data_IF_681994118270
#
_entry.id   IF_681994118270
#
_cell.length_a   1.000
_cell.length_b   1.000
_cell.length_c   1.000
_cell.angle_alpha   90.00
_cell.angle_beta   90.00
_cell.angle_gamma   90.00
#
_symmetry.space_group_name_H-M   'P 1'
#
loop_
_entity.id
_entity.type
_entity.pdbx_description
1 polymer ?
#
# COMPACT_ATOMS: atom_id res chain seq x y z
N UNK A 1 15.14 -3.40 -35.81
CA UNK A 1 16.62 -4.45 -34.45
C UNK A 1 17.61 -4.31 -34.72
N UNK A 2 18.42 -3.21 -34.61
CA UNK A 2 19.66 -2.66 -34.41
C UNK A 2 20.04 -1.47 -33.98
N UNK A 3 19.83 -0.98 -32.89
CA UNK A 3 20.49 0.65 -32.16
C UNK A 3 19.70 0.63 -31.12
N UNK A 4 19.59 -0.25 -29.94
CA UNK A 4 19.66 -0.61 -28.29
C UNK A 4 20.91 -1.47 -27.85
N UNK A 5 21.60 -0.83 -28.05
CA UNK A 5 23.30 -1.90 -27.63
C UNK A 5 24.60 -1.17 -26.62
N UNK A 6 23.87 0.21 -26.56
CA UNK A 6 25.21 1.15 -25.86
C UNK A 6 24.46 1.75 -24.53
N UNK A 7 23.84 1.10 -23.68
CA UNK A 7 23.72 2.14 -22.19
C UNK A 7 23.41 1.28 -21.38
N UNK A 8 24.20 0.13 -21.24
CA UNK A 8 23.54 -0.82 -19.87
C UNK A 8 24.82 -1.09 -19.74
N UNK A 9 25.11 -1.05 -18.73
CA UNK A 9 26.58 -2.03 -17.98
C UNK A 9 25.79 -3.32 -17.88
N UNK A 10 26.26 -4.24 -17.64
CA UNK A 10 25.96 -6.02 -17.68
C UNK A 10 24.66 -6.12 -16.79
N UNK A 11 23.11 -6.56 -17.46
CA UNK A 11 22.32 -7.24 -16.76
C UNK A 11 23.41 -8.06 -15.40
N UNK A 12 22.83 -7.66 -14.57
CA UNK A 12 23.31 -9.05 -13.44
C UNK A 12 22.82 -10.42 -13.32
N UNK A 13 23.90 -11.27 -14.23
CA UNK A 13 23.70 -12.52 -14.23
C UNK A 13 22.61 -12.87 -12.76
N UNK A 14 21.70 -13.78 -13.68
CA UNK A 14 21.06 -14.25 -12.76
C UNK A 14 21.39 -15.47 -12.14
N UNK A 15 22.31 -14.92 -10.87
CA UNK A 15 23.01 -16.14 -10.11
C UNK A 15 21.82 -16.92 -9.97
N UNK A 16 22.10 -18.44 -10.19
CA UNK A 16 21.26 -19.61 -9.54
C UNK A 16 21.60 -19.70 -8.00
N UNK A 17 20.37 -18.39 -7.20
CA UNK A 17 20.83 -18.79 -5.55
C UNK A 17 19.18 -18.55 -4.86
N UNK A 18 18.68 -18.88 -5.51
CA UNK A 18 16.92 -19.47 -5.49
C UNK A 18 16.91 -21.04 -5.62
N UNK A 19 17.44 -21.47 -4.72
CA UNK A 19 16.92 -22.57 -3.74
C UNK A 19 17.62 -23.28 -2.65
N UNK A 20 17.23 -23.86 -1.21
CA UNK A 20 18.01 -23.98 -0.14
C UNK A 20 18.46 -22.69 0.95
N UNK A 21 17.38 -22.12 0.87
CA UNK A 21 17.63 -21.46 2.70
C UNK A 21 16.10 -22.49 3.01
N UNK A 22 16.36 -23.72 3.72
CA UNK A 22 15.58 -24.72 4.37
C UNK A 22 14.72 -23.21 5.57
N UNK A 23 13.94 -23.57 6.62
CA UNK A 23 13.71 -22.60 7.28
C UNK A 23 15.16 -22.40 8.45
N UNK A 24 15.74 -21.99 8.89
CA UNK A 24 17.02 -21.14 9.79
C UNK A 24 16.36 -21.98 11.21
N UNK A 25 15.82 -23.12 11.10
CA UNK A 25 14.92 -23.85 12.57
C UNK A 25 16.48 -23.37 13.57
N UNK A 26 17.60 -23.41 13.50
CA UNK A 26 18.67 -23.28 13.72
C UNK A 26 19.38 -22.18 14.72
N UNK A 27 18.86 -21.09 14.29
CA UNK A 27 18.98 -19.88 15.08
C UNK A 27 18.15 -20.03 16.69
N UNK A 28 18.87 -20.31 17.22
CA UNK A 28 18.27 -20.36 18.57
C UNK A 28 17.11 -19.76 18.86
N UNK A 29 16.18 -20.20 19.28
CA UNK A 29 14.86 -19.38 19.84
C UNK A 29 15.50 -18.56 21.12
N UNK A 30 15.40 -17.62 20.97
CA UNK A 30 16.68 -16.48 22.12
C UNK A 30 14.86 -16.55 22.62
N UNK A 31 15.44 -17.38 23.94
CA UNK A 31 14.33 -17.29 25.13
C UNK A 31 13.87 -16.09 25.47
N UNK A 32 14.91 -14.79 25.22
CA UNK A 32 14.30 -13.54 25.79
C UNK A 32 13.57 -13.11 24.35
N UNK A 33 13.64 -12.77 23.46
CA UNK A 33 13.17 -12.11 22.42
C UNK A 33 11.57 -12.80 21.88
N UNK A 34 10.67 -12.16 21.87
CA UNK A 34 9.70 -12.74 20.51
C UNK A 34 10.40 -12.31 18.96
N UNK A 35 10.21 -13.12 18.28
CA UNK A 35 11.27 -12.66 16.60
C UNK A 35 10.03 -13.12 15.77
N UNK A 36 10.27 -11.92 14.72
CA UNK A 36 9.40 -12.10 13.47
C UNK A 36 10.35 -12.39 11.96
N UNK A 37 10.90 -13.22 11.27
CA UNK A 37 11.13 -13.17 10.13
C UNK A 37 10.81 -12.78 8.48
N UNK A 38 11.04 -11.73 7.71
CA UNK A 38 11.02 -11.97 6.29
C UNK A 38 12.05 -11.57 5.51
N UNK A 39 11.89 -13.56 5.21
CA UNK A 39 13.70 -13.34 4.86
C UNK A 39 15.06 -13.15 5.20
N UNK A 40 15.54 -11.99 4.68
CA UNK A 40 17.01 -11.72 5.91
C UNK A 40 16.54 -10.63 6.67
N UNK A 41 15.25 -9.83 6.60
CA UNK A 41 14.48 -8.89 7.73
C UNK A 41 14.02 -9.27 8.78
N UNK A 42 14.65 -9.45 10.14
CA UNK A 42 14.86 -9.65 11.78
C UNK A 42 14.01 -8.73 12.59
N UNK A 43 12.92 -8.65 12.77
CA UNK A 43 12.79 -8.49 14.30
C UNK A 43 12.22 -8.81 15.46
N UNK A 44 12.75 -8.44 16.09
CA UNK A 44 13.03 -8.79 17.70
C UNK A 44 12.04 -7.68 18.47
N UNK A 45 10.72 -8.26 19.34
CA UNK A 45 9.95 -7.07 20.33
C UNK A 45 10.04 -7.95 21.74
N UNK A 46 10.77 -6.97 22.58
CA UNK A 46 10.50 -7.45 23.92
C UNK A 46 11.23 -6.06 24.64
N UNK A 47 11.03 -5.97 25.88
CA UNK A 47 11.90 -4.98 26.73
C UNK A 47 13.26 -4.51 26.64
N UNK A 48 13.60 -3.75 26.58
CA UNK A 48 15.15 -3.00 25.96
C UNK A 48 16.43 -3.84 26.36
N UNK A 49 16.14 -4.60 27.70
CA UNK A 49 17.42 -5.41 28.23
C UNK A 49 17.40 -6.51 27.01
N UNK A 50 15.97 -7.26 27.46
CA UNK A 50 16.26 -8.82 26.37
C UNK A 50 16.41 -8.31 24.87
N UNK A 51 16.14 -7.21 24.57
CA UNK A 51 16.51 -6.96 23.10
C UNK A 51 17.78 -6.54 22.88
N UNK A 52 18.24 -6.13 23.74
CA UNK A 52 19.95 -6.01 23.85
C UNK A 52 20.57 -7.12 23.89
N UNK A 53 20.28 -7.97 24.94
CA UNK A 53 20.41 -9.51 24.76
C UNK A 53 21.06 -10.25 23.33
N UNK A 54 19.48 -9.80 22.83
CA UNK A 54 19.07 -10.71 21.84
C UNK A 54 20.16 -10.61 20.97
N UNK A 55 20.03 -8.72 20.52
CA UNK A 55 21.63 -8.78 19.34
C UNK A 55 23.07 -9.24 19.85
N UNK A 56 23.33 -9.46 20.77
CA UNK A 56 24.59 -9.72 21.71
C UNK A 56 24.26 -11.33 21.00
N UNK A 57 23.42 -12.13 21.43
CA UNK A 57 22.97 -13.69 21.02
C UNK A 57 23.42 -13.69 19.65
N UNK A 58 22.74 -12.94 18.72
CA UNK A 58 22.90 -12.94 17.33
C UNK A 58 24.25 -12.63 16.55
N UNK A 59 25.08 -11.68 17.60
CA UNK A 59 26.07 -11.27 16.97
C UNK A 59 27.51 -12.47 17.55
N UNK A 60 26.93 -13.17 18.27
CA UNK A 60 28.08 -14.55 18.67
C UNK A 60 27.48 -15.92 17.72
N UNK A 61 26.34 -15.88 17.87
CA UNK A 61 25.73 -17.14 16.88
C UNK A 61 25.33 -17.13 15.69
N UNK A 62 25.18 -15.96 15.00
CA UNK A 62 25.06 -15.53 13.71
C UNK A 62 26.57 -15.84 12.98
N UNK A 63 27.47 -15.61 13.15
CA UNK A 63 29.14 -16.01 12.32
C UNK A 63 28.96 -17.71 12.17
N UNK A 64 29.16 -18.45 13.26
CA UNK A 64 29.05 -19.81 12.58
C UNK A 64 28.05 -20.37 12.11
N UNK A 65 26.70 -19.91 11.65
CA UNK A 65 25.46 -19.76 10.46
C UNK A 65 25.83 -19.36 9.21
N UNK A 66 27.23 -18.41 9.21
CA UNK A 66 27.34 -17.74 7.96
C UNK A 66 26.77 -16.37 7.71
N UNK A 67 26.10 -16.00 8.80
CA UNK A 67 24.79 -14.92 9.02
C UNK A 67 25.68 -13.87 10.05
N UNK A 68 25.70 -12.95 9.21
CA UNK A 68 26.59 -11.62 9.93
C UNK A 68 25.93 -10.19 9.98
N UNK A 69 25.49 -10.32 11.26
CA UNK A 69 24.49 -8.52 11.36
C UNK A 69 24.83 -7.78 11.29
N UNK A 70 24.85 -7.17 10.45
CA UNK A 70 24.57 -5.53 9.99
C UNK A 70 24.84 -3.96 10.55
N UNK A 71 25.35 -3.88 11.84
CA UNK A 71 24.50 -2.93 12.86
C UNK A 71 24.07 -1.48 12.43
N UNK A 72 25.31 -1.08 11.15
CA UNK A 72 24.62 -0.11 10.66
C UNK A 72 23.63 -0.20 10.07
N UNK A 73 22.96 -1.21 9.26
CA UNK A 73 21.61 -1.47 8.82
C UNK A 73 20.46 -1.77 9.86
N UNK A 74 21.17 -2.11 11.15
CA UNK A 74 19.81 -2.45 12.37
C UNK A 74 19.47 -1.02 12.87
N UNK A 75 18.06 -1.30 13.46
CA UNK A 75 17.42 0.28 14.01
C UNK A 75 16.79 -0.22 15.08
N UNK A 76 16.80 0.40 16.35
CA UNK A 76 16.09 0.12 17.62
C UNK A 76 15.32 1.00 17.61
N UNK A 77 13.44 0.48 17.41
CA UNK A 77 12.84 1.59 17.80
C UNK A 77 12.00 1.45 19.05
N UNK A 78 12.27 2.72 19.73
CA UNK A 78 11.70 2.42 21.43
C UNK A 78 10.67 3.82 21.66
N UNK A 79 9.94 3.87 22.79
CA UNK A 79 9.04 4.55 23.32
C UNK A 79 9.41 5.94 23.14
N UNK A 80 9.66 7.00 23.16
CA UNK A 80 9.80 8.22 23.76
C UNK A 80 10.82 8.33 25.38
N UNK A 81 10.17 7.60 26.17
CA UNK A 81 10.12 7.55 27.44
C UNK A 81 11.85 6.42 27.76
N UNK A 82 11.82 5.54 27.02
CA UNK A 82 12.96 4.40 27.01
C UNK A 82 14.02 5.22 26.27
N UNK A 83 14.15 6.41 25.29
CA UNK A 83 14.90 6.90 24.18
C UNK A 83 16.42 7.22 24.78
N UNK A 84 16.46 7.95 25.87
CA UNK A 84 17.61 8.21 26.65
C UNK A 84 18.30 6.66 26.90
N UNK A 85 17.76 6.07 27.64
CA UNK A 85 17.99 4.54 28.37
C UNK A 85 19.08 3.31 27.44
N UNK A 86 18.27 3.76 26.05
CA UNK A 86 17.88 3.07 25.01
C UNK A 86 19.70 3.84 24.05
N UNK A 87 19.33 4.89 24.22
CA UNK A 87 21.04 5.65 23.75
C UNK A 87 22.39 4.82 24.26
N UNK A 88 21.70 5.03 26.30
CA UNK A 88 23.40 5.00 26.65
C UNK A 88 23.29 3.01 26.38
N UNK A 89 22.27 2.26 26.39
CA UNK A 89 22.26 0.88 26.34
C UNK A 89 23.02 0.37 25.18
N UNK A 90 23.05 0.70 24.00
CA UNK A 90 23.16 0.78 23.09
C UNK A 90 24.43 1.89 22.50
N UNK A 91 24.86 2.24 23.27
CA UNK A 91 26.26 3.20 22.94
C UNK A 91 27.30 2.10 22.66
N UNK A 92 27.94 3.01 21.56
CA UNK A 92 28.75 1.75 20.83
C UNK A 92 29.06 0.65 20.05
N UNK A 93 27.27 0.00 19.79
CA UNK A 93 26.63 -1.04 19.29
C UNK A 93 27.14 -0.60 17.73
N UNK A 94 26.76 0.86 17.36
CA UNK A 94 26.36 1.63 15.83
C UNK A 94 25.28 1.57 15.21
N UNK A 95 23.88 0.87 16.02
CA UNK A 95 23.05 0.87 15.97
C UNK A 95 22.02 2.03 16.23
N UNK A 96 21.18 2.53 15.18
CA UNK A 96 20.99 3.75 15.17
C UNK A 96 19.55 3.72 15.80
N UNK A 97 19.31 4.34 17.11
CA UNK A 97 17.68 4.98 17.77
C UNK A 97 16.84 5.47 17.18
N UNK A 98 17.02 6.32 16.35
CA UNK A 98 16.17 6.75 15.60
C UNK A 98 14.56 6.39 15.00
N UNK A 99 13.44 6.97 14.52
CA UNK A 99 12.53 5.88 13.96
C UNK A 99 12.62 5.40 12.58
N UNK A 100 12.25 4.68 11.79
CA UNK A 100 12.44 3.81 10.89
C UNK A 100 11.09 3.06 10.03
N UNK A 101 11.21 3.79 8.72
CA UNK A 101 10.50 2.54 7.87
C UNK A 101 11.04 1.42 8.15
N UNK A 102 10.09 -0.05 8.42
CA UNK A 102 9.88 -1.49 8.22
C UNK A 102 9.02 -1.61 7.56
N UNK A 103 9.72 -2.54 6.56
CA UNK A 103 8.99 -3.42 5.54
C UNK A 103 8.08 -2.45 4.36
N UNK A 104 8.39 -1.13 4.42
CA UNK A 104 7.11 -0.29 3.82
C UNK A 104 6.78 1.11 4.69
N UNK A 105 6.20 0.75 6.08
CA UNK A 105 5.83 1.29 6.63
C UNK A 105 6.34 1.98 7.88
N UNK A 106 6.15 3.16 8.37
CA UNK A 106 6.96 3.66 8.87
C UNK A 106 6.62 3.53 10.40
N UNK A 107 7.77 2.96 11.67
CA UNK A 107 7.91 3.13 12.91
C UNK A 107 8.08 3.53 13.69
N UNK A 108 7.49 4.73 14.36
CA UNK A 108 8.01 5.33 15.64
C UNK A 108 7.30 6.84 16.06
N UNK A 109 7.74 7.62 16.49
CA UNK A 109 6.83 8.91 17.05
C UNK A 109 5.48 9.17 15.81
N UNK A 110 4.89 9.99 16.38
CA UNK A 110 3.76 10.45 15.48
C UNK A 110 4.64 11.35 14.47
N UNK A 111 5.45 12.28 14.98
CA UNK A 111 5.91 13.00 14.09
C UNK A 111 6.56 12.71 12.81
N UNK A 112 7.85 11.41 13.09
CA UNK A 112 8.18 10.55 11.92
C UNK A 112 6.86 9.88 11.16
N UNK A 113 5.97 9.59 11.44
CA UNK A 113 5.22 9.24 10.65
C UNK A 113 4.58 10.42 9.54
N UNK A 114 4.06 11.47 10.23
CA UNK A 114 3.72 12.69 9.31
C UNK A 114 4.86 12.84 8.41
N UNK A 115 5.77 13.20 9.01
CA UNK A 115 7.10 13.33 8.14
C UNK A 115 7.27 12.46 6.46
N UNK A 116 7.03 11.39 7.08
CA UNK A 116 7.40 10.45 5.99
C UNK A 116 6.10 10.43 5.25
N UNK A 117 4.79 10.19 6.00
CA UNK A 117 3.80 9.80 5.28
C UNK A 117 3.49 11.11 4.23
N UNK A 118 3.88 12.31 4.92
CA UNK A 118 3.96 13.71 4.24
C UNK A 118 4.71 13.76 2.64
N UNK A 119 6.06 13.43 3.21
CA UNK A 119 6.92 13.46 2.12
C UNK A 119 6.28 12.34 0.45
N UNK A 120 5.70 10.96 0.98
CA UNK A 120 5.44 10.11 -0.11
C UNK A 120 4.24 10.44 -0.57
N UNK A 121 3.49 11.64 -0.05
CA UNK A 121 2.12 12.41 -0.41
C UNK A 121 2.42 13.21 -1.56
N UNK A 122 3.44 14.02 -1.19
CA UNK A 122 4.37 15.54 -1.94
C UNK A 122 4.78 14.15 -3.12
N UNK A 123 5.50 13.26 -3.52
CA UNK A 123 6.19 12.15 -4.51
C UNK A 123 4.35 12.29 -5.26
N UNK A 124 3.98 11.55 -4.64
CA UNK A 124 2.39 10.95 -5.68
C UNK A 124 1.42 11.77 -5.79
N UNK A 125 1.37 13.24 -5.09
CA UNK A 125 0.44 14.53 -5.65
C UNK A 125 1.48 15.20 -6.97
N UNK A 126 3.00 15.34 -6.69
CA UNK A 126 3.65 15.46 -7.91
C UNK A 126 3.29 14.31 -9.34
N UNK A 127 3.35 12.86 -8.97
CA UNK A 127 2.99 11.76 -10.22
C UNK A 127 1.72 12.04 -10.74
N UNK A 128 0.25 12.60 -9.67
CA UNK A 128 -1.03 12.50 -10.07
C UNK A 128 -1.16 14.12 -10.91
N UNK A 129 -0.44 14.69 -10.65
CA UNK A 129 -0.36 16.06 -11.60
C UNK A 129 0.35 16.12 -12.76
N UNK A 130 1.42 15.35 -13.09
CA UNK A 130 2.13 14.66 -14.03
C UNK A 130 1.07 13.95 -14.70
N UNK A 131 0.62 13.03 -14.04
CA UNK A 131 -0.45 12.15 -15.29
C UNK A 131 -1.83 13.10 -15.13
N UNK A 132 -2.18 13.56 -15.21
CA UNK A 132 -3.21 14.79 -15.09
C UNK A 132 -2.96 15.49 -16.81
N UNK A 133 -1.85 15.82 -17.14
CA UNK A 133 -0.92 16.66 -17.55
C UNK A 133 -1.20 15.66 -18.99
N UNK A 134 -0.72 14.39 -18.70
CA UNK A 134 -1.15 13.48 -19.91
C UNK A 134 -2.59 13.41 -20.15
N UNK A 135 -3.64 13.49 -19.06
CA UNK A 135 -4.79 12.76 -19.56
C UNK A 135 -5.51 14.32 -20.53
N UNK A 136 -5.21 15.59 -20.51
CA UNK A 136 -5.35 16.06 -21.65
C UNK A 136 -5.41 16.03 -23.00
N UNK A 137 -4.40 15.54 -23.38
CA UNK A 137 -4.24 14.60 -24.30
C UNK A 137 -4.46 12.99 -24.81
N UNK A 138 -4.36 12.26 -23.85
CA UNK A 138 -4.33 10.83 -23.83
C UNK A 138 -5.24 10.46 -22.45
N UNK A 139 -6.09 10.27 -22.48
CA UNK A 139 -7.57 10.50 -21.34
C UNK A 139 -7.46 9.00 -20.80
N UNK A 140 -7.92 8.19 -21.96
CA UNK A 140 -7.35 6.69 -22.10
C UNK A 140 -6.58 5.45 -21.71
N UNK A 141 -5.37 6.53 -21.89
CA UNK A 141 -3.80 5.90 -21.54
C UNK A 141 -3.58 6.40 -19.77
N UNK A 142 -3.99 7.56 -19.48
CA UNK A 142 -3.68 8.12 -17.98
C UNK A 142 -4.79 7.47 -17.23
N UNK A 143 -5.94 7.17 -17.31
CA UNK A 143 -7.08 6.57 -16.32
C UNK A 143 -6.68 4.63 -16.07
N UNK A 144 -5.85 4.12 -17.06
CA UNK A 144 -5.38 2.52 -16.90
C UNK A 144 -4.35 3.06 -15.52
N UNK A 145 -3.26 4.01 -16.01
CA UNK A 145 -1.95 3.84 -15.62
C UNK A 145 -2.23 4.39 -13.95
N UNK A 146 -3.51 5.60 -14.23
CA UNK A 146 -3.60 5.45 -12.17
C UNK A 146 -4.76 4.44 -11.67
N UNK A 147 -5.21 3.98 -12.39
CA UNK A 147 -6.33 2.73 -11.53
C UNK A 147 -5.62 1.36 -11.47
N UNK A 148 -4.53 0.59 -12.48
CA UNK A 148 -3.62 -0.04 -12.02
C UNK A 148 -2.21 -0.04 -11.90
N UNK A 149 -1.97 1.19 -11.86
CA UNK A 149 -0.44 1.67 -11.41
C UNK A 149 -0.41 2.28 -10.15
N UNK A 150 -0.60 3.55 -10.45
CA UNK A 150 -0.62 4.65 -8.78
C UNK A 150 -1.60 4.16 -7.59
N UNK A 151 -2.53 4.14 -8.21
CA UNK A 151 -3.54 3.62 -6.63
C UNK A 151 -3.15 2.82 -5.53
N UNK A 152 -2.43 1.90 -6.08
CA UNK A 152 -1.70 0.48 -5.51
C UNK A 152 -0.92 1.02 -4.73
N UNK A 153 -0.27 1.87 -4.98
CA UNK A 153 1.01 2.63 -3.60
C UNK A 153 0.45 3.36 -2.31
N UNK A 154 -0.19 3.99 -2.64
CA UNK A 154 -0.99 4.26 -1.81
C UNK A 154 -1.84 3.34 -0.68
N UNK A 155 -2.62 2.54 -1.66
CA UNK A 155 -3.39 1.66 -0.60
C UNK A 155 -2.27 0.45 -0.04
N UNK A 156 -1.44 0.17 -0.02
CA UNK A 156 -0.41 -0.39 0.99
C UNK A 156 -0.52 0.80 2.28
N UNK A 157 -0.01 1.84 2.04
CA UNK A 157 0.13 2.32 3.52
C UNK A 157 -1.09 2.54 4.04
N UNK A 158 -2.48 2.78 3.30
CA UNK A 158 -3.63 2.46 3.98
C UNK A 158 -3.84 1.44 5.13
N UNK A 159 -3.87 0.65 4.34
CA UNK A 159 -3.13 -1.10 4.99
C UNK A 159 -2.67 -0.93 6.07
N UNK A 160 -1.36 -0.43 6.47
CA UNK A 160 -0.09 -0.81 7.31
C UNK A 160 0.00 0.65 8.36
N UNK A 161 -0.18 1.57 8.14
CA UNK A 161 -0.33 2.61 8.83
C UNK A 161 -2.22 3.04 9.41
N UNK A 162 -1.88 3.11 11.06
CA UNK A 162 -3.49 3.83 11.57
C UNK A 162 -3.03 5.50 11.07
N UNK A 163 -4.05 6.39 10.99
CA UNK A 163 -4.51 7.59 11.66
C UNK A 163 -3.87 8.33 10.38
N UNK A 164 -3.57 8.04 9.16
CA UNK A 164 -3.12 8.52 8.21
C UNK A 164 -4.09 9.34 7.20
N UNK A 165 -5.34 9.21 7.73
CA UNK A 165 -6.55 10.06 7.31
C UNK A 165 -6.33 11.54 6.17
N UNK A 166 -6.08 12.26 7.50
CA UNK A 166 -5.55 13.75 6.97
C UNK A 166 -4.20 14.53 6.37
N UNK A 167 -3.38 13.36 6.48
CA UNK A 167 -2.20 13.35 5.79
C UNK A 167 -2.72 12.96 3.90
N UNK A 168 -3.55 12.33 3.75
CA UNK A 168 -3.85 12.30 2.40
C UNK A 168 -4.49 13.32 1.87
N UNK A 169 -5.49 13.83 2.35
CA UNK A 169 -6.06 15.07 1.89
C UNK A 169 -5.10 15.80 0.47
N UNK A 170 -3.60 15.85 0.72
CA UNK A 170 -3.37 16.18 -0.63
C UNK A 170 -3.66 15.67 -1.54
N UNK A 171 -3.34 14.38 -1.54
CA UNK A 171 -3.56 13.28 -2.79
C UNK A 171 -5.07 13.33 -3.15
N UNK A 172 -5.54 13.88 -2.16
CA UNK A 172 -7.43 13.52 -2.74
C UNK A 172 -7.78 15.05 -3.70
N UNK A 173 -6.81 16.19 -3.06
CA UNK A 173 -7.49 17.24 -3.71
C UNK A 173 -6.75 17.10 -5.12
N UNK A 174 -5.49 16.85 -4.93
CA UNK A 174 -4.78 16.53 -6.65
C UNK A 174 -5.65 15.75 -7.49
N UNK A 175 -6.35 14.64 -6.74
CA UNK A 175 -7.03 13.42 -7.47
C UNK A 175 -8.52 14.28 -7.80
N UNK A 176 -9.09 15.00 -7.27
CA UNK A 176 -10.14 15.87 -7.59
C UNK A 176 -10.20 17.04 -8.30
N UNK A 177 -9.33 18.12 -8.07
CA UNK A 177 -9.11 18.94 -8.56
C UNK A 177 -7.77 19.38 -9.20
N UNK A 178 -7.39 18.17 -9.63
CA UNK A 178 -7.00 18.07 -11.03
C UNK A 178 -6.87 16.79 -12.14
N UNK A 179 -6.67 16.00 -11.31
CA UNK A 179 -6.99 14.80 -12.50
C UNK A 179 -7.91 14.69 -12.67
N UNK A 180 -9.04 14.32 -12.21
CA UNK A 180 -10.60 14.07 -12.67
C UNK A 180 -10.99 15.13 -13.12
N UNK A 181 -10.89 16.37 -13.64
CA UNK A 181 -11.04 17.34 -14.34
C UNK A 181 -9.89 17.08 -15.91
N UNK A 182 -8.81 17.05 -15.68
CA UNK A 182 -8.06 16.71 -17.05
C UNK A 182 -8.69 15.05 -17.61
N UNK A 183 -8.99 14.08 -16.80
CA UNK A 183 -10.04 13.23 -17.56
C UNK A 183 -11.11 13.30 -18.36
N UNK A 184 -11.66 14.20 -17.93
CA UNK A 184 -13.04 14.68 -18.32
C UNK A 184 -13.37 16.40 -19.20
N UNK A 185 -11.92 16.59 -19.20
CA UNK A 185 -12.34 18.20 -19.46
C UNK A 185 -13.48 19.25 -19.00
N UNK A 186 -13.84 18.83 -17.98
CA UNK A 186 -15.29 19.93 -17.17
C UNK A 186 -14.42 19.75 -15.52
N UNK A 187 -14.81 20.39 -14.90
CA UNK A 187 -15.27 20.48 -13.36
C UNK A 187 -16.22 19.56 -12.56
N UNK A 188 -16.11 18.92 -12.21
CA UNK A 188 -16.81 18.28 -11.25
C UNK A 188 -17.87 18.84 -10.05
N UNK A 189 -19.12 18.48 -9.89
CA UNK A 189 -19.65 18.81 -8.79
C UNK A 189 -18.60 17.71 -7.62
N UNK A 190 -18.99 18.18 -6.07
CA UNK A 190 -18.80 17.26 -4.97
C UNK A 190 -19.56 15.62 -5.65
N UNK A 191 -21.05 16.08 -5.80
CA UNK A 191 -21.18 14.69 -5.67
C UNK A 191 -20.85 13.63 -7.60
N UNK A 192 -21.01 14.52 -8.34
CA UNK A 192 -20.31 14.01 -9.22
C UNK A 192 -18.64 13.67 -8.91
N UNK A 193 -17.42 14.01 -8.10
CA UNK A 193 -16.69 13.24 -7.47
C UNK A 193 -16.88 11.79 -7.04
N UNK A 194 -17.95 11.98 -5.95
CA UNK A 194 -18.36 10.77 -5.38
C UNK A 194 -19.13 9.85 -6.06
N UNK A 195 -19.76 9.94 -7.04
CA UNK A 195 -19.88 9.41 -8.30
C UNK A 195 -18.87 8.27 -9.01
N UNK A 196 -17.81 9.36 -9.40
CA UNK A 196 -16.56 8.56 -10.30
C UNK A 196 -15.52 8.36 -8.68
N UNK A 197 -15.89 8.14 -7.32
CA UNK A 197 -14.80 7.32 -6.76
C UNK A 197 -15.65 5.87 -6.62
N UNK A 198 -17.01 5.81 -7.15
CA UNK A 198 -17.26 4.83 -7.04
C UNK A 198 -17.30 3.52 -7.86
N UNK A 199 -17.20 2.08 -8.10
CA UNK A 199 -16.31 1.17 -9.17
C UNK A 199 -17.36 1.57 -10.44
N UNK A 200 -16.55 0.67 -11.43
CA UNK A 200 -16.91 1.24 -12.68
C UNK A 200 -18.22 0.40 -13.03
N UNK A 201 -18.01 -0.72 -12.06
CA UNK A 201 -19.78 -1.38 -12.16
C UNK A 201 -20.73 -0.92 -11.33
N UNK A 202 -20.85 -0.04 -10.75
CA UNK A 202 -21.98 0.68 -10.53
C UNK A 202 -22.12 2.10 -10.76
N UNK A 203 -21.56 2.97 -11.86
CA UNK A 203 -21.15 3.47 -12.58
C UNK A 203 -20.20 4.77 -12.69
N UNK A 204 -19.12 4.71 -11.77
CA UNK A 204 -18.46 4.98 -11.57
C UNK A 204 -16.84 5.13 -12.27
N UNK A 205 -15.84 5.34 -11.77
CA UNK A 205 -14.49 5.32 -12.24
C UNK A 205 -13.42 4.30 -11.34
N UNK A 206 -13.95 4.28 -10.28
CA UNK A 206 -12.96 3.90 -9.14
C UNK A 206 -11.63 4.51 -8.57
N UNK A 207 -12.35 6.16 -9.10
CA UNK A 207 -11.08 6.96 -8.40
C UNK A 207 -11.16 7.38 -7.23
N UNK A 208 -11.05 6.60 -6.25
CA UNK A 208 -11.18 6.46 -5.35
C UNK A 208 -10.61 7.70 -3.96
N UNK A 209 -11.06 8.22 -3.58
CA UNK A 209 -10.97 9.07 -1.65
C UNK A 209 -9.69 8.38 -1.23
N UNK A 210 -8.88 8.68 -1.34
CA UNK A 210 -7.82 7.96 -0.20
C UNK A 210 -7.59 8.39 1.09
N UNK A 211 -8.32 9.10 1.77
CA UNK A 211 -8.65 10.12 2.69
C UNK A 211 -9.59 9.33 3.37
N UNK A 212 -10.82 9.08 2.69
CA UNK A 212 -12.46 8.66 3.16
C UNK A 212 -11.86 6.85 2.75
N UNK A 213 -11.20 6.47 2.40
CA UNK A 213 -10.84 4.99 2.65
C UNK A 213 -9.57 4.42 3.32
N UNK A 214 -9.18 5.60 4.18
CA UNK A 214 -7.76 4.98 5.43
C UNK A 214 -8.05 3.98 6.17
N UNK A 215 -8.90 4.42 7.12
CA UNK A 215 -9.33 3.93 7.78
C UNK A 215 -10.37 2.24 7.50
N UNK A 216 -11.07 2.34 6.42
CA UNK A 216 -11.51 0.96 5.96
C UNK A 216 -10.77 0.27 5.96
N UNK A 217 -9.64 0.79 5.53
CA UNK A 217 -8.90 -0.41 4.56
C UNK A 217 -7.61 -0.82 5.23
N UNK A 218 -7.43 -0.03 6.20
CA UNK A 218 -7.03 -0.36 8.04
C UNK A 218 -7.26 -1.29 8.70
N UNK A 219 -8.68 -0.95 9.24
CA UNK A 219 -9.40 -2.08 9.51
C UNK A 219 -9.78 -3.19 8.90
N UNK A 220 -9.65 -3.32 7.79
CA UNK A 220 -10.00 -4.62 6.82
C UNK A 220 -8.85 -5.53 7.04
N UNK A 221 -7.72 -4.52 6.56
CA UNK A 221 -6.07 -5.58 6.93
C UNK A 221 -5.83 -5.59 8.34
N UNK A 222 -6.07 -5.54 9.72
CA UNK A 222 -6.43 -5.68 10.53
C UNK A 222 -6.88 -7.03 10.83
N UNK A 223 -7.90 -6.76 10.49
CA UNK A 223 -9.08 -7.95 10.32
C UNK A 223 -8.77 -9.39 10.11
N UNK A 224 -8.34 -9.09 8.53
CA UNK A 224 -8.06 -10.36 7.78
C UNK A 224 -6.71 -11.19 8.44
N UNK A 225 -5.42 -10.17 9.10
CA UNK A 225 -4.34 -10.56 9.18
C UNK A 225 -4.35 -11.09 10.76
N UNK A 226 -5.81 -10.61 11.08
CA UNK A 226 -5.84 -11.06 12.90
C UNK A 226 -5.49 -12.82 13.13
N UNK A 227 -5.86 -13.59 12.20
CA UNK A 227 -5.14 -15.28 12.75
C UNK A 227 -3.80 -15.18 12.64
N UNK A 228 -2.90 -14.47 11.56
CA UNK A 228 -1.35 -14.44 11.74
C UNK A 228 -0.87 -13.86 12.69
N UNK A 229 -1.41 -12.47 12.91
CA UNK A 229 -0.18 -12.02 14.02
C UNK A 229 -0.87 -13.02 15.18
N UNK A 230 -2.04 -13.18 15.81
CA UNK A 230 -2.31 -14.10 16.72
C UNK A 230 -1.02 -15.62 16.23
N UNK A 231 -0.83 -16.28 15.20
CA UNK A 231 0.37 -16.97 15.36
C UNK A 231 2.04 -16.80 15.63
N UNK A 232 2.34 -15.47 14.93
CA UNK A 232 3.23 -15.00 15.04
C UNK A 232 3.63 -14.76 16.79
N UNK A 233 2.28 -14.09 17.18
CA UNK A 233 2.97 -13.88 18.59
C UNK A 233 2.62 -14.76 19.64
N UNK A 234 2.27 -15.84 19.17
CA UNK A 234 2.80 -17.20 19.97
C UNK A 234 3.68 -17.82 19.19
N UNK A 235 4.55 -17.20 18.73
CA UNK A 235 5.91 -17.89 18.04
C UNK A 235 5.49 -19.39 17.87
N UNK A 236 4.38 -19.32 16.82
CA UNK A 236 3.82 -20.91 16.29
C UNK A 236 4.03 -20.82 14.65
N UNK A 237 5.21 -22.04 14.46
CA UNK A 237 5.21 -22.32 13.17
C UNK A 237 4.39 -22.52 11.74
N UNK A 238 3.20 -22.53 12.69
CA UNK A 238 2.11 -23.41 11.93
C UNK A 238 1.54 -22.02 11.32
N UNK A 239 0.91 -22.21 10.10
CA UNK A 239 0.41 -21.41 9.72
C UNK A 239 -1.21 -21.04 10.42
N UNK A 240 -2.05 -19.90 9.94
CA UNK A 240 -3.69 -19.97 9.75
C UNK A 240 -4.37 -21.08 9.29
N UNK A 241 -5.86 -21.06 9.55
CA UNK A 241 -6.62 -22.39 9.08
C UNK A 241 -7.07 -21.48 8.06
N UNK A 242 -6.63 -22.01 6.49
CA UNK A 242 -7.48 -21.39 5.34
C UNK A 242 -8.31 -20.97 5.35
N UNK A 243 -9.49 -21.95 5.96
CA UNK A 243 -10.50 -21.60 5.73
C UNK A 243 -11.66 -20.45 6.76
N UNK A 244 -10.80 -20.57 7.75
CA UNK A 244 -10.63 -19.35 8.43
C UNK A 244 -10.55 -18.06 7.98
N UNK A 245 -9.40 -18.14 6.86
CA UNK A 245 -8.79 -16.84 6.66
C UNK A 245 -9.70 -16.48 5.14
N UNK A 246 -10.05 -17.65 4.71
CA UNK A 246 -11.01 -17.39 3.52
C UNK A 246 -12.65 -16.60 3.78
N UNK A 247 -12.83 -17.14 4.86
CA UNK A 247 -14.18 -16.41 5.73
C UNK A 247 -13.84 -15.17 5.97
N UNK A 248 -12.88 -14.40 6.76
CA UNK A 248 -12.59 -13.51 7.21
C UNK A 248 -12.36 -12.69 5.55
N UNK A 249 -11.67 -12.83 4.55
CA UNK A 249 -11.93 -12.41 3.72
C UNK A 249 -12.92 -11.96 3.23
N UNK A 250 -13.42 -12.87 2.97
CA UNK A 250 -15.39 -13.06 2.18
C UNK A 250 -16.50 -12.27 2.90
N UNK A 251 -16.28 -11.87 4.40
CA UNK A 251 -17.20 -11.26 5.19
C UNK A 251 -16.37 -9.87 4.99
N UNK A 252 -15.08 -9.11 5.42
CA UNK A 252 -14.91 -8.12 5.06
C UNK A 252 -14.55 -7.51 3.33
N UNK A 253 -15.18 -8.34 2.46
CA UNK A 253 -15.28 -7.72 0.67
C UNK A 253 -16.71 -7.32 1.14
N UNK A 254 -17.70 -8.76 1.33
CA UNK A 254 -19.14 -8.02 1.68
C UNK A 254 -19.80 -6.96 2.47
N UNK A 255 -19.30 -7.25 3.64
CA UNK A 255 -19.21 -5.40 4.35
C UNK A 255 -18.60 -4.07 3.47
N UNK A 256 -17.61 -4.41 2.91
CA UNK A 256 -17.26 -3.10 1.63
C UNK A 256 -18.27 -3.18 0.19
N UNK A 257 -18.62 -4.43 -0.02
CA UNK A 257 -19.65 -4.21 -1.10
C UNK A 257 -21.43 -3.72 -0.61
N UNK A 258 -21.42 -4.13 0.28
CA UNK A 258 -22.26 -3.42 1.22
C UNK A 258 -22.66 -1.67 1.68
N UNK A 259 -21.34 -1.32 2.11
CA UNK A 259 -21.09 0.11 2.23
C UNK A 259 -20.95 1.14 0.66
N UNK A 260 -20.72 0.46 -0.18
CA UNK A 260 -20.33 0.79 -1.80
C UNK A 260 -22.12 0.79 -2.11
N UNK A 261 -22.67 0.14 -2.19
CA UNK A 261 -24.44 -0.17 -2.68
C UNK A 261 -25.13 1.34 -1.61
N UNK A 262 -25.03 1.22 -0.53
CA UNK A 262 -25.54 2.62 0.16
C UNK A 262 -25.03 3.81 0.04
N UNK A 263 -23.83 4.13 -0.42
CA UNK A 263 -22.93 4.96 -1.11
C UNK A 263 -23.23 5.75 -2.25
N UNK A 264 -23.67 4.13 -3.22
CA UNK A 264 -23.96 4.49 -4.78
C UNK A 264 -25.63 5.16 -4.12
N UNK A 265 -26.53 4.70 -3.20
CA UNK A 265 -28.29 5.41 -3.57
C UNK A 265 -28.06 6.70 -2.48
N UNK A 266 -27.15 6.88 -1.55
CA UNK A 266 -26.66 8.21 -0.86
C UNK A 266 -26.55 9.52 -2.62
N UNK A 267 -25.24 9.01 -3.27
CA UNK A 267 -24.96 9.52 -4.67
C UNK A 267 -25.74 9.40 -5.47
N UNK A 268 -27.05 8.48 -5.71
CA UNK A 268 -27.48 8.78 -6.57
C UNK A 268 -28.75 9.63 -6.48
N UNK A 269 -29.39 9.59 -5.45
CA UNK A 269 -30.47 10.38 -4.66
C UNK A 269 -29.45 12.36 -4.84
N UNK A 270 -28.61 12.94 -4.50
CA UNK A 270 -27.99 13.96 -5.33
C UNK A 270 -28.24 14.26 -6.36
N UNK A 271 -27.74 13.70 -7.71
CA UNK A 271 -27.68 13.67 -8.66
C UNK A 271 -28.97 13.78 -9.49
N UNK A 272 -28.96 14.98 -10.61
CA UNK A 272 -29.95 14.99 -11.27
C UNK A 272 -30.39 13.98 -12.29
N UNK A 273 -31.42 13.84 -12.47
CA UNK A 273 -32.10 12.78 -13.19
C UNK A 273 -31.77 12.49 -14.38
N UNK A 274 -30.84 13.49 -15.20
CA UNK A 274 -30.39 12.96 -16.59
C UNK A 274 -28.99 12.13 -16.31
N UNK A 275 -28.46 12.52 -15.52
CA UNK A 275 -27.18 11.71 -14.74
C UNK A 275 -27.58 10.30 -13.99
N UNK A 276 -28.36 10.60 -13.17
CA UNK A 276 -28.72 8.89 -12.72
C UNK A 276 -29.41 8.17 -13.70
N UNK A 277 -30.46 8.39 -15.12
CA UNK A 277 -30.40 7.34 -15.60
C UNK A 277 -28.73 7.18 -16.77
N UNK A 278 -28.06 7.97 -16.74
CA UNK A 278 -26.89 7.31 -17.06
C UNK A 278 -26.02 6.83 -16.08
N UNK A 279 -26.56 6.61 -15.50
CA UNK A 279 -25.56 6.12 -13.99
C UNK A 279 -26.30 4.35 -14.24
N UNK A 280 -27.39 4.52 -13.98
CA UNK A 280 -28.64 3.52 -14.28
C UNK A 280 -28.23 2.34 -15.29
N UNK A 281 -28.02 3.28 -16.87
CA UNK A 281 -27.15 2.51 -17.88
C UNK A 281 -25.77 2.12 -17.60
N UNK A 282 -25.30 2.41 -16.99
CA UNK A 282 -23.60 2.07 -16.92
C UNK A 282 -23.63 0.86 -15.86
N UNK A 283 -24.64 1.20 -15.13
CA UNK A 283 -24.23 -0.40 -14.21
C UNK A 283 -24.71 -1.28 -14.49
N UNK A 284 -25.17 -1.12 -15.78
CA UNK A 284 -25.56 -2.35 -16.51
C UNK A 284 -24.86 -3.44 -16.89
N UNK A 285 -24.80 -5.04 -16.83
CA UNK A 285 -24.00 -5.72 -16.79
C UNK A 285 -23.17 -5.68 -18.46
N UNK A 286 -21.64 -5.42 -18.38
CA UNK A 286 -21.19 -5.20 -19.40
C UNK A 286 -20.91 -3.73 -19.80
N UNK A 287 -21.47 -2.57 -19.20
CA UNK A 287 -21.68 -1.69 -19.86
C UNK A 287 -20.61 -0.87 -20.21
N UNK A 288 -19.47 -1.00 -19.01
CA UNK A 288 -18.58 -0.11 -18.28
C UNK A 288 -17.15 -1.29 -18.57
N UNK A 289 -17.45 -2.43 -19.50
CA UNK A 289 -16.39 -2.97 -19.49
C UNK A 289 -15.04 -2.54 -19.95
N UNK A 290 -15.32 -1.56 -20.79
CA UNK A 290 -14.46 -0.95 -21.71
C UNK A 290 -13.65 -0.02 -21.05
N UNK A 291 -14.03 0.75 -20.02
CA UNK A 291 -12.86 0.95 -18.75
C UNK A 291 -12.04 0.28 -17.91
N UNK A 292 -12.36 -1.20 -18.10
CA UNK A 292 -11.43 -2.13 -17.15
C UNK A 292 -10.59 -2.66 -17.82
N UNK A 293 -10.43 -2.63 -19.21
CA UNK A 293 -9.89 -3.39 -20.20
C UNK A 293 -8.42 -1.96 -20.19
N UNK A 294 -7.40 -2.90 -21.04
CA UNK A 294 -5.56 -2.38 -21.16
C UNK A 294 -5.76 -1.55 -22.57
N UNK A 295 -6.09 -0.62 -22.99
CA UNK A 295 -6.02 0.47 -24.38
C UNK A 295 -4.81 -0.40 -25.17
N UNK A 296 -5.07 -1.19 -25.64
CA UNK A 296 -4.22 -1.79 -26.70
C UNK A 296 -4.29 -1.53 -27.78
N UNK A 297 -3.77 -0.86 -28.83
CA UNK A 297 -4.33 -0.15 -30.26
C UNK A 297 -4.56 -1.94 -30.63
N UNK A 298 -3.38 -2.88 -31.14
CA UNK A 298 -3.34 -4.18 -31.54
C UNK A 298 -4.50 -4.50 -31.39
N UNK A 299 -5.19 -4.55 -30.40
CA UNK A 299 -6.46 -5.33 -30.14
C UNK A 299 -7.76 -4.71 -30.07
N UNK A 300 -8.11 -3.22 -31.21
CA UNK A 300 -8.87 -2.36 -30.93
C UNK A 300 -9.29 -1.85 -29.96
N UNK A 301 -8.72 -1.81 -28.64
CA UNK A 301 -9.29 -1.31 -27.37
C UNK A 301 -8.73 0.27 -27.34
N UNK A 302 -7.72 0.97 -27.99
CA UNK A 302 -8.15 2.03 -28.11
C UNK A 302 -8.99 3.32 -28.78
N UNK A 303 -9.17 3.77 -27.66
CA UNK A 303 -10.41 4.67 -28.03
C UNK A 303 -9.77 6.13 -28.01
N UNK A 304 -10.10 6.84 -29.12
CA UNK A 304 -10.44 8.20 -29.42
C UNK A 304 -10.86 8.86 -28.25
N UNK A 305 -9.94 10.60 -28.00
CA UNK A 305 -10.38 11.36 -27.25
C UNK A 305 -11.91 11.17 -26.81
N UNK A 306 -12.49 12.12 -27.71
CA UNK A 306 -14.47 11.98 -27.98
C UNK A 306 -14.76 10.85 -27.39
N UNK A 307 -14.51 9.56 -27.59
CA UNK A 307 -15.13 8.31 -27.74
C UNK A 307 -14.98 8.09 -26.03
N UNK A 308 -13.73 8.66 -25.64
CA UNK A 308 -13.52 8.26 -24.03
C UNK A 308 -14.76 8.84 -23.13
N UNK A 309 -15.14 10.05 -23.55
CA UNK A 309 -15.72 11.26 -23.01
C UNK A 309 -17.14 11.42 -23.11
N UNK A 310 -17.77 10.53 -24.02
CA UNK A 310 -19.05 11.01 -24.03
C UNK A 310 -20.02 9.74 -23.04
#
# INVERSE_FOLDING_TARGET
MRQLKEKHPDAQRAKLGSLLFGPVEDIPDSVTAKQCWFTDDATGARPLQEVKQWWDELREAGPPLGYYPNAKKCWLVVKPKEESRAKEMFTGTGINTEGRKHLGAALGSQSYLEEYVGGKVEDWVEEVTRLAAFARSQPQASYPAFTFGLRHRWTYFMRTLPDIENLLQPLERAISDVLIPALIERNCSEAECDLRALPVRMGGLGLTNPSDSADAEYSASIRVSAPLVSKIEAQSHQTPEEAEVKRLVYTTRKEKEGGLKEELEKVKAMLPDKTQRAMDLACEKGASSWLTVIPLSLYGFGLFKIIFKS
#
